data_IF_050137010593
#
_entry.id   IF_050137010593
#
_cell.length_a   1.000
_cell.length_b   1.000
_cell.length_c   1.000
_cell.angle_alpha   90.00
_cell.angle_beta   90.00
_cell.angle_gamma   90.00
#
_symmetry.space_group_name_H-M   'P 1'
#
loop_
_entity.id
_entity.type
_entity.pdbx_description
1 polymer ?
#
# COMPACT_ATOMS: atom_id res chain seq x y z
N UNK A 1 44.87 16.59 22.26
CA UNK A 1 45.75 16.13 22.47
C UNK A 1 46.33 14.80 23.53
N UNK A 2 45.50 13.75 22.95
CA UNK A 2 46.09 12.30 23.35
C UNK A 2 46.25 10.87 22.86
N UNK A 3 47.13 11.47 21.76
CA UNK A 3 46.96 10.89 20.60
C UNK A 3 48.77 10.61 19.51
N UNK A 4 49.50 11.15 20.61
CA UNK A 4 50.96 11.24 20.56
C UNK A 4 51.74 10.07 21.63
N UNK A 5 51.80 9.19 22.67
CA UNK A 5 52.29 8.78 23.27
C UNK A 5 51.95 7.05 23.37
N UNK A 6 51.54 6.43 22.40
CA UNK A 6 51.65 4.97 22.38
C UNK A 6 52.47 4.56 21.43
N UNK A 7 52.44 5.52 20.21
CA UNK A 7 53.59 4.51 18.83
C UNK A 7 54.78 4.61 18.88
N UNK A 8 55.39 5.49 20.31
CA UNK A 8 57.28 5.40 20.52
C UNK A 8 57.62 3.80 21.36
N UNK A 9 56.47 3.21 21.56
CA UNK A 9 56.83 2.11 22.99
C UNK A 9 57.14 1.10 21.70
N UNK A 10 56.56 0.71 20.73
CA UNK A 10 55.96 -0.36 20.19
C UNK A 10 56.97 -0.25 19.55
N UNK A 11 57.62 0.75 18.61
CA UNK A 11 59.07 1.21 17.45
C UNK A 11 60.26 0.40 18.41
N UNK A 12 60.50 0.54 19.85
CA UNK A 12 61.30 0.63 20.84
C UNK A 12 61.95 -0.81 20.99
N UNK A 13 61.03 -1.38 21.23
CA UNK A 13 60.73 -3.37 21.29
C UNK A 13 60.75 -3.82 20.23
N UNK A 14 60.51 -3.50 18.74
CA UNK A 14 61.26 -4.63 17.28
C UNK A 14 62.10 -3.73 17.20
N UNK A 15 62.85 -3.03 17.57
CA UNK A 15 64.43 -2.56 17.41
C UNK A 15 65.75 -3.17 17.95
N UNK A 16 64.47 -3.50 19.14
CA UNK A 16 65.53 -4.45 20.18
C UNK A 16 65.48 -6.06 20.36
N UNK A 17 64.28 -6.33 19.49
CA UNK A 17 64.45 -8.13 19.08
C UNK A 17 64.99 -8.42 17.88
N UNK A 18 65.54 -7.38 17.08
CA UNK A 18 66.45 -7.68 15.84
C UNK A 18 68.29 -7.49 15.95
N UNK A 19 68.60 -7.76 16.87
CA UNK A 19 70.21 -7.60 17.67
C UNK A 19 70.62 -9.07 18.34
N UNK A 20 69.92 -10.16 17.89
CA UNK A 20 70.35 -11.08 18.47
C UNK A 20 70.08 -12.27 17.38
N UNK A 21 69.59 -12.51 16.16
CA UNK A 21 70.08 -13.55 15.32
C UNK A 21 71.19 -13.12 14.44
N UNK A 22 72.43 -12.77 14.51
CA UNK A 22 73.61 -13.21 14.04
C UNK A 22 73.89 -14.47 14.36
N UNK A 23 73.55 -15.59 12.81
CA UNK A 23 74.44 -17.26 13.10
C UNK A 23 73.59 -17.97 12.82
N UNK A 24 73.38 -18.80 11.87
CA UNK A 24 73.58 -19.71 10.80
C UNK A 24 72.44 -19.55 9.85
N UNK A 25 73.01 -20.16 8.56
CA UNK A 25 72.72 -20.41 7.13
C UNK A 25 71.50 -21.05 7.14
N UNK A 26 70.46 -21.04 6.17
CA UNK A 26 69.97 -20.69 4.80
C UNK A 26 68.99 -21.57 4.33
N UNK A 27 68.10 -20.40 3.69
CA UNK A 27 66.79 -20.77 2.81
C UNK A 27 66.08 -21.96 3.33
N UNK A 28 65.08 -21.48 3.73
CA UNK A 28 63.67 -21.77 2.58
C UNK A 28 61.92 -21.67 3.27
N UNK A 29 61.57 -20.90 3.41
CA UNK A 29 60.05 -20.82 3.66
C UNK A 29 59.61 -19.35 3.92
N UNK A 30 60.33 -18.31 2.84
CA UNK A 30 59.99 -16.79 3.16
C UNK A 30 58.63 -16.40 1.98
N UNK A 31 57.41 -17.08 1.99
CA UNK A 31 56.40 -16.99 1.26
C UNK A 31 54.97 -16.72 1.74
N UNK A 32 54.58 -17.64 2.22
CA UNK A 32 53.58 -17.68 2.77
C UNK A 32 53.16 -16.95 4.23
N UNK A 33 53.93 -16.69 5.07
CA UNK A 33 54.01 -15.69 6.52
C UNK A 33 53.58 -14.18 5.69
N UNK A 34 54.60 -13.46 4.62
CA UNK A 34 54.44 -12.68 4.30
C UNK A 34 52.82 -12.20 3.02
N UNK A 35 52.51 -13.27 2.75
CA UNK A 35 50.93 -13.58 2.33
C UNK A 35 50.42 -13.23 2.96
N UNK A 36 50.32 -14.01 4.55
CA UNK A 36 49.50 -14.31 5.62
C UNK A 36 49.18 -12.80 5.99
N UNK A 37 50.42 -11.86 6.08
CA UNK A 37 50.34 -10.52 6.64
C UNK A 37 49.99 -9.90 5.92
N UNK A 38 49.85 -9.91 4.51
CA UNK A 38 49.05 -9.12 3.20
C UNK A 38 47.52 -9.34 3.43
N UNK A 39 47.41 -10.54 3.09
CA UNK A 39 45.73 -11.10 3.41
C UNK A 39 44.98 -10.34 4.36
N UNK A 40 45.70 -10.42 5.56
CA UNK A 40 44.93 -9.63 6.64
C UNK A 40 45.02 -8.28 6.36
N UNK A 41 46.55 -7.49 6.17
CA UNK A 41 45.78 -6.41 6.03
C UNK A 41 44.72 -5.94 5.11
N UNK A 42 44.70 -6.68 3.62
CA UNK A 42 43.68 -6.62 2.74
C UNK A 42 42.19 -6.73 3.65
N UNK A 43 41.75 -7.41 4.77
CA UNK A 43 40.85 -7.80 5.15
C UNK A 43 40.59 -6.95 5.86
N UNK A 44 41.49 -5.95 6.75
CA UNK A 44 41.65 -5.22 7.92
C UNK A 44 41.24 -3.88 6.96
N UNK A 45 41.48 -3.72 5.74
CA UNK A 45 41.52 -2.47 5.06
C UNK A 45 39.75 -2.24 4.13
N UNK A 46 39.40 -3.75 3.70
CA UNK A 46 38.40 -3.82 3.28
C UNK A 46 37.06 -4.01 4.94
N UNK A 47 37.23 -3.83 5.51
CA UNK A 47 36.54 -3.81 6.79
C UNK A 47 36.31 -2.88 7.15
N UNK A 48 37.36 -1.85 7.14
CA UNK A 48 36.92 -0.27 7.10
C UNK A 48 36.63 0.52 6.73
N UNK A 49 36.83 -0.05 5.16
CA UNK A 49 36.09 0.39 3.83
C UNK A 49 34.57 0.52 3.77
N UNK A 50 33.95 -0.49 4.56
CA UNK A 50 32.40 -0.65 4.46
C UNK A 50 32.29 0.79 4.80
N UNK A 51 31.55 1.68 3.53
CA UNK A 51 30.88 2.88 4.24
C UNK A 51 29.64 2.72 4.73
N UNK A 52 29.72 3.05 6.36
CA UNK A 52 28.93 2.64 7.38
C UNK A 52 27.49 3.86 6.52
N UNK A 53 26.96 3.13 5.51
CA UNK A 53 25.30 3.25 5.04
C UNK A 53 24.66 3.72 6.24
N UNK A 54 24.79 5.05 6.60
CA UNK A 54 23.66 5.40 7.78
C UNK A 54 22.43 5.10 6.60
N UNK A 55 21.65 4.36 7.99
CA UNK A 55 20.15 3.76 7.10
C UNK A 55 19.39 4.68 7.72
N UNK A 56 19.12 5.46 7.01
CA UNK A 56 18.30 6.63 7.11
C UNK A 56 17.28 5.63 7.95
N UNK A 57 17.00 6.26 8.94
CA UNK A 57 15.72 5.67 9.90
C UNK A 57 14.77 6.82 9.35
N UNK A 58 14.71 5.63 8.32
CA UNK A 58 12.98 6.06 7.55
C UNK A 58 12.25 6.11 8.32
N UNK A 59 10.93 6.67 8.90
CA UNK A 59 10.26 6.93 9.60
C UNK A 59 9.42 5.44 8.95
N UNK A 60 8.70 4.45 9.95
CA UNK A 60 8.31 3.70 8.84
C UNK A 60 6.22 4.01 9.07
N UNK A 61 6.28 4.94 8.37
CA UNK A 61 4.66 5.49 8.06
C UNK A 61 3.97 4.46 8.19
N UNK A 62 3.25 4.00 9.30
CA UNK A 62 2.77 2.97 10.33
C UNK A 62 1.33 2.87 9.18
N UNK A 63 1.55 1.79 7.95
CA UNK A 63 0.71 1.67 7.05
C UNK A 63 -1.03 2.04 7.85
N UNK A 64 -1.59 2.43 6.73
CA UNK A 64 -2.77 2.70 6.38
C UNK A 64 -3.83 1.34 7.82
N UNK A 65 -4.32 1.58 8.76
CA UNK A 65 -5.27 0.62 9.05
C UNK A 65 -6.90 0.88 8.80
N UNK A 66 -7.10 1.87 8.35
CA UNK A 66 -8.67 2.62 8.24
C UNK A 66 -8.74 2.91 6.31
N UNK A 67 -10.12 2.83 6.11
CA UNK A 67 -10.45 3.58 5.14
C UNK A 67 -10.35 5.14 5.37
N UNK A 68 -10.25 5.61 6.53
CA UNK A 68 -10.39 7.19 7.00
C UNK A 68 -9.34 7.62 7.03
N UNK A 69 -8.19 6.83 6.43
CA UNK A 69 -6.65 7.46 6.50
C UNK A 69 -6.59 7.35 4.82
N UNK A 70 -7.51 7.73 4.21
CA UNK A 70 -7.49 8.53 3.10
C UNK A 70 -7.90 9.37 2.39
N UNK A 71 -7.85 10.02 1.03
CA UNK A 71 -8.55 11.16 0.70
C UNK A 71 -8.75 10.94 -0.62
N UNK A 72 -10.10 11.25 -1.53
CA UNK A 72 -10.53 10.85 -2.94
C UNK A 72 -11.05 12.15 -3.20
N UNK A 73 -10.81 12.42 -4.68
CA UNK A 73 -12.01 13.32 -5.57
C UNK A 73 -13.31 13.29 -5.51
N UNK A 74 -14.38 13.82 -5.09
CA UNK A 74 -15.50 13.89 -5.75
C UNK A 74 -15.41 13.99 -7.24
N UNK A 75 -16.54 13.97 -7.97
CA UNK A 75 -17.18 14.07 -9.16
C UNK A 75 -16.88 15.27 -9.94
N UNK A 76 -16.63 16.26 -9.11
CA UNK A 76 -16.51 17.85 -9.26
C UNK A 76 -14.95 18.20 -8.81
N UNK A 77 -14.28 17.14 -8.65
CA UNK A 77 -12.76 17.01 -8.18
C UNK A 77 -12.32 17.74 -6.70
N UNK A 78 -13.40 17.92 -6.06
CA UNK A 78 -12.93 18.48 -5.03
C UNK A 78 -12.19 17.36 -4.40
N UNK A 79 -11.19 17.68 -3.15
CA UNK A 79 -11.00 16.52 -2.17
C UNK A 79 -11.83 16.09 -1.05
N UNK A 80 -12.07 15.27 -0.63
CA UNK A 80 -13.05 14.40 0.38
C UNK A 80 -12.45 13.62 1.13
N UNK A 81 -12.16 14.00 2.58
CA UNK A 81 -11.52 13.21 3.21
C UNK A 81 -12.78 12.35 3.77
N UNK A 82 -12.24 10.77 3.12
CA UNK A 82 -13.44 9.24 3.56
C UNK A 82 -13.42 9.50 5.76
N UNK A 83 -12.60 10.41 6.30
CA UNK A 83 -13.19 10.50 7.57
C UNK A 83 -14.28 10.78 8.11
N UNK A 84 -14.84 11.52 7.20
CA UNK A 84 -16.17 12.16 6.68
C UNK A 84 -17.42 10.53 7.12
N UNK A 85 -17.16 9.77 7.13
CA UNK A 85 -17.79 8.41 6.40
C UNK A 85 -17.67 7.76 7.74
N UNK A 86 -17.03 8.47 8.96
CA UNK A 86 -16.29 7.57 10.35
C UNK A 86 -18.02 7.14 11.08
N UNK A 87 -17.94 5.60 11.09
CA UNK A 87 -19.15 5.49 12.39
C UNK A 87 -20.87 5.28 11.25
N UNK A 88 -20.29 5.29 9.88
CA UNK A 88 -21.14 4.59 8.94
C UNK A 88 -20.85 3.41 8.35
N UNK A 89 -21.56 2.76 8.27
CA UNK A 89 -21.64 1.38 7.29
C UNK A 89 -20.99 1.75 6.01
N UNK A 90 -20.05 1.60 4.87
CA UNK A 90 -19.70 1.89 4.30
C UNK A 90 -19.49 0.89 2.84
N UNK A 91 -20.65 1.24 1.63
CA UNK A 91 -20.10 -0.10 0.41
C UNK A 91 -19.37 0.94 -0.40
N UNK A 92 -18.36 0.96 -0.62
CA UNK A 92 -17.71 0.91 -1.97
C UNK A 92 -17.76 -0.19 -3.00
N UNK A 93 -17.98 0.47 -4.12
CA UNK A 93 -18.44 0.03 -5.48
C UNK A 93 -17.50 1.03 -6.96
N UNK A 94 -17.31 0.29 -7.35
CA UNK A 94 -16.54 0.89 -8.95
C UNK A 94 -17.81 0.01 -9.68
N UNK A 95 -17.93 1.41 -10.15
CA UNK A 95 -19.17 1.25 -11.28
C UNK A 95 -18.74 1.74 -12.73
N UNK A 96 -19.78 1.41 -13.67
CA UNK A 96 -19.75 1.68 -15.11
C UNK A 96 -21.04 2.75 -15.73
N UNK A 97 -21.38 2.90 -16.27
CA UNK A 97 -22.28 3.63 -17.20
C UNK A 97 -23.27 2.53 -18.38
N UNK A 98 -21.84 2.01 -19.11
CA UNK A 98 -22.42 1.39 -19.87
C UNK A 98 -21.96 -0.15 -19.88
N UNK A 99 -22.42 -0.94 -19.00
CA UNK A 99 -22.35 -2.06 -18.63
C UNK A 99 -23.22 -3.47 -18.69
N UNK A 100 -23.11 -4.42 -19.23
CA UNK A 100 -24.59 -5.60 -19.09
C UNK A 100 -25.15 -5.44 -17.38
N UNK A 101 -24.44 -4.80 -16.43
CA UNK A 101 -24.59 -4.99 -14.85
C UNK A 101 -25.42 -3.76 -14.23
N UNK A 102 -24.88 -2.65 -15.45
CA UNK A 102 -25.55 -1.16 -15.04
C UNK A 102 -26.89 -1.36 -14.46
N UNK A 103 -27.62 -1.40 -15.10
CA UNK A 103 -28.96 -1.15 -15.05
C UNK A 103 -29.54 -2.03 -13.61
N UNK A 104 -29.14 -3.31 -13.11
CA UNK A 104 -29.62 -3.96 -12.24
C UNK A 104 -29.39 -3.46 -10.71
N UNK A 105 -27.76 -2.89 -11.02
CA UNK A 105 -27.00 -2.88 -9.69
C UNK A 105 -27.25 -0.97 -9.32
N UNK A 106 -27.19 -0.41 -10.37
CA UNK A 106 -27.74 1.23 -10.02
C UNK A 106 -29.43 0.66 -9.36
N UNK A 107 -30.37 0.21 -9.65
CA UNK A 107 -31.52 0.11 -9.29
C UNK A 107 -31.58 -0.52 -7.76
N UNK A 108 -30.46 -1.47 -7.71
CA UNK A 108 -30.57 -2.30 -6.33
C UNK A 108 -29.88 -1.87 -5.33
N UNK A 109 -28.93 -0.85 -5.49
CA UNK A 109 -28.20 -0.06 -5.30
C UNK A 109 -28.94 0.91 -4.24
N UNK A 110 -30.04 1.54 -5.24
CA UNK A 110 -31.10 2.66 -4.84
C UNK A 110 -31.74 2.39 -3.57
N UNK A 111 -32.61 1.16 -4.15
CA UNK A 111 -33.35 0.18 -3.06
C UNK A 111 -32.45 0.31 -0.96
N UNK A 112 -31.47 -0.16 -1.34
CA UNK A 112 -30.50 -0.41 -0.47
C UNK A 112 -30.84 0.95 0.43
N UNK A 113 -30.08 2.18 -0.12
CA UNK A 113 -29.54 3.41 0.07
C UNK A 113 -30.76 4.07 0.34
N UNK A 114 -32.11 4.19 -0.42
CA UNK A 114 -33.66 4.83 -0.06
C UNK A 114 -33.61 3.79 1.80
N UNK A 115 -33.76 2.90 2.18
CA UNK A 115 -33.92 2.05 3.02
C UNK A 115 -32.97 2.45 4.30
N UNK A 116 -31.34 2.48 3.87
CA UNK A 116 -30.91 2.80 5.17
C UNK A 116 -30.02 3.57 5.35
N UNK A 117 -29.84 4.84 4.71
CA UNK A 117 -29.20 6.43 4.68
C UNK A 117 -29.61 6.82 5.75
N UNK A 118 -30.48 7.07 6.29
CA UNK A 118 -31.12 7.33 7.61
C UNK A 118 -30.61 6.32 8.83
N UNK A 119 -30.06 5.26 8.27
CA UNK A 119 -29.38 4.36 9.56
C UNK A 119 -27.98 4.20 9.74
N UNK A 120 -27.98 4.93 8.74
CA UNK A 120 -25.97 5.12 8.89
C UNK A 120 -25.17 4.53 7.65
N UNK A 121 -25.74 4.18 6.40
CA UNK A 121 -25.53 3.24 5.34
C UNK A 121 -24.70 4.72 4.37
N UNK A 122 -23.78 4.22 3.87
CA UNK A 122 -23.49 5.08 3.04
C UNK A 122 -22.84 4.21 1.65
N UNK A 123 -23.00 4.65 0.49
CA UNK A 123 -22.91 4.29 -0.71
C UNK A 123 -21.92 5.05 -1.61
N UNK A 124 -20.34 4.53 -1.62
CA UNK A 124 -19.53 5.61 -2.18
C UNK A 124 -19.02 5.10 -4.10
N UNK A 125 -19.66 5.46 -4.88
CA UNK A 125 -19.44 4.65 -6.18
C UNK A 125 -18.34 5.73 -7.17
N UNK A 126 -17.31 4.78 -7.52
CA UNK A 126 -16.22 5.57 -8.12
C UNK A 126 -15.95 4.97 -9.41
N UNK A 127 -16.45 5.80 -10.55
CA UNK A 127 -16.49 5.55 -11.80
C UNK A 127 -14.79 4.89 -12.43
N UNK A 128 -15.31 4.06 -13.30
CA UNK A 128 -13.64 3.28 -13.89
C UNK A 128 -14.60 2.46 -15.23
N UNK A 129 -12.87 3.16 -16.38
CA UNK A 129 -13.27 2.89 -17.58
C UNK A 129 -12.45 1.81 -18.16
N UNK A 130 -11.40 0.96 -16.54
CA UNK A 130 -10.70 -0.49 -16.86
C UNK A 130 -10.99 -1.34 -17.59
N UNK A 131 -12.31 -1.68 -17.48
CA UNK A 131 -13.60 -2.79 -17.83
C UNK A 131 -14.23 -2.52 -19.04
N UNK A 132 -13.35 -3.34 -20.35
CA UNK A 132 -14.05 -3.31 -21.46
C UNK A 132 -14.29 -1.54 -22.42
N UNK A 133 -13.79 -0.62 -21.63
CA UNK A 133 -13.82 0.91 -22.11
C UNK A 133 -15.48 1.21 -21.67
N UNK A 134 -16.02 0.82 -20.50
CA UNK A 134 -17.75 1.14 -20.55
C UNK A 134 -17.93 2.56 -19.42
N UNK A 135 -16.90 2.59 -19.15
CA UNK A 135 -17.12 4.41 -18.55
C UNK A 135 -16.21 5.14 -19.40
N UNK A 136 -16.57 5.88 -20.70
CA UNK A 136 -15.90 6.26 -21.58
C UNK A 136 -15.84 7.70 -21.42
N UNK A 137 -17.38 8.19 -21.04
CA UNK A 137 -17.75 10.03 -20.44
C UNK A 137 -16.26 10.76 -19.49
N UNK A 138 -16.80 11.71 -19.47
CA UNK A 138 -16.25 12.46 -18.92
C UNK A 138 -16.48 12.79 -17.37
N UNK A 139 -16.44 12.56 -16.46
CA UNK A 139 -17.18 13.47 -14.82
C UNK A 139 -18.47 14.04 -14.85
N UNK A 140 -18.30 15.31 -16.00
CA UNK A 140 -19.90 15.43 -16.45
C UNK A 140 -20.66 15.07 -16.68
N UNK A 141 -20.65 14.22 -17.94
CA UNK A 141 -20.95 13.07 -18.32
C UNK A 141 -21.51 12.13 -17.49
N UNK A 142 -20.78 11.60 -16.87
CA UNK A 142 -20.72 10.35 -15.76
C UNK A 142 -21.85 10.95 -14.71
N UNK A 143 -21.90 12.51 -14.71
CA UNK A 143 -22.81 12.96 -13.41
C UNK A 143 -24.55 12.94 -13.63
N UNK A 144 -24.02 13.51 -14.96
CA UNK A 144 -25.88 13.69 -15.89
C UNK A 144 -26.28 12.43 -15.93
N UNK A 145 -25.51 11.06 -16.41
CA UNK A 145 -25.88 9.63 -16.55
C UNK A 145 -26.17 9.07 -14.99
N UNK A 146 -26.03 9.68 -14.34
CA UNK A 146 -25.94 8.75 -12.91
C UNK A 146 -27.05 9.33 -12.24
N UNK A 147 -27.27 10.64 -12.20
CA UNK A 147 -28.45 11.98 -12.11
C UNK A 147 -29.92 11.69 -12.44
N UNK A 148 -29.57 11.94 -14.22
CA UNK A 148 -31.18 11.40 -14.56
C UNK A 148 -31.89 10.36 -15.10
N UNK A 149 -30.40 9.25 -15.41
CA UNK A 149 -30.96 7.57 -15.59
C UNK A 149 -31.14 7.22 -14.90
N UNK A 150 -30.44 7.10 -14.17
CA UNK A 150 -29.98 5.76 -12.90
C UNK A 150 -30.75 6.78 -11.26
N UNK A 151 -31.08 8.07 -11.40
CA UNK A 151 -31.46 8.37 -9.93
C UNK A 151 -31.02 8.08 -8.65
N UNK A 152 -29.38 8.09 -8.51
CA UNK A 152 -28.54 7.79 -7.65
C UNK A 152 -28.54 8.66 -7.11
N UNK A 153 -28.64 8.37 -5.59
CA UNK A 153 -28.92 9.78 -4.61
C UNK A 153 -27.43 9.70 -4.00
N UNK A 154 -26.63 8.83 -3.60
CA UNK A 154 -25.69 8.28 -3.02
C UNK A 154 -24.37 9.28 -3.66
N UNK A 155 -23.46 9.66 -3.04
CA UNK A 155 -21.88 10.13 -3.50
C UNK A 155 -21.77 9.21 -4.70
N UNK A 156 -20.97 10.17 -5.54
CA UNK A 156 -20.19 9.74 -6.91
C UNK A 156 -19.05 10.83 -6.61
N UNK A 157 -17.77 10.11 -7.03
CA UNK A 157 -16.50 10.09 -6.60
C UNK A 157 -15.87 10.13 -8.46
N UNK A 158 -15.05 10.57 -7.88
CA UNK A 158 -14.04 11.28 -9.32
C UNK A 158 -13.67 9.73 -10.47
N UNK A 159 -13.46 9.85 -11.78
CA UNK A 159 -13.21 8.36 -12.17
C UNK A 159 -11.71 8.15 -12.31
N UNK A 160 -11.66 7.16 -11.41
CA UNK A 160 -10.38 5.75 -10.57
C UNK A 160 -9.88 4.97 -11.63
N UNK A 161 -9.19 4.68 -12.04
CA UNK A 161 -8.08 3.30 -11.37
C UNK A 161 -8.09 2.83 -10.35
N UNK A 162 -8.71 1.38 -10.53
CA UNK A 162 -8.78 0.08 -9.69
C UNK A 162 -7.54 -1.09 -9.85
N UNK A 163 -6.78 -0.44 -10.82
CA UNK A 163 -5.91 -1.64 -11.02
C UNK A 163 -4.54 -1.02 -11.52
N UNK A 164 -3.69 -1.93 -11.56
CA UNK A 164 -1.87 -1.25 -12.43
C UNK A 164 -1.72 -0.42 -11.70
N UNK A 165 -0.40 0.38 -12.35
CA UNK A 165 0.48 1.11 -11.81
C UNK A 165 -0.54 2.60 -10.80
N UNK A 166 -1.36 3.23 -11.91
CA UNK A 166 -2.24 4.34 -11.29
C UNK A 166 -3.18 3.94 -10.44
N UNK A 167 -3.24 2.42 -9.85
CA UNK A 167 -4.56 2.14 -9.25
C UNK A 167 -3.87 3.27 -7.56
N UNK A 168 -5.69 3.72 -7.43
CA UNK A 168 -5.74 4.85 -6.30
C UNK A 168 -5.11 4.46 -5.07
N UNK A 169 -4.86 4.96 -3.84
CA UNK A 169 -4.02 4.19 -2.68
C UNK A 169 -5.51 3.61 -2.49
N UNK A 170 -6.80 4.37 -1.77
CA UNK A 170 -7.59 3.82 -1.61
C UNK A 170 -8.10 2.12 -2.04
N UNK A 171 -8.17 2.15 -3.13
CA UNK A 171 -8.57 0.67 -3.98
C UNK A 171 -6.87 -0.40 -3.96
N UNK A 172 -5.92 0.60 -3.85
CA UNK A 172 -4.92 -0.40 -3.11
C UNK A 172 -4.93 -1.19 -1.66
N UNK A 173 -5.94 -0.59 -1.13
CA UNK A 173 -5.86 -1.11 0.50
C UNK A 173 -7.14 -2.12 0.92
N UNK A 174 -8.08 -1.93 -0.25
CA UNK A 174 -9.04 -2.59 -0.34
C UNK A 174 -9.03 -3.69 -0.87
N UNK A 175 -8.22 -3.60 -1.97
CA UNK A 175 -7.69 -4.90 -2.26
C UNK A 175 -6.44 -5.88 -1.39
N UNK A 176 -5.76 -5.11 -0.68
CA UNK A 176 -4.92 -5.59 0.16
C UNK A 176 -5.83 -6.22 1.39
N UNK A 177 -6.71 -5.88 2.08
CA UNK A 177 -7.44 -6.32 3.25
C UNK A 177 -8.33 -7.39 2.90
N UNK A 178 -8.43 -7.51 1.15
CA UNK A 178 -9.78 -8.55 0.67
C UNK A 178 -9.51 -8.92 -0.51
N UNK A 179 -8.38 -9.23 -0.66
CA UNK A 179 -7.98 -9.90 -1.92
C UNK A 179 -8.04 -11.38 -1.98
N UNK A 180 -7.96 -11.92 -2.94
CA UNK A 180 -8.38 -13.27 -3.37
C UNK A 180 -7.21 -14.18 -3.95
N UNK A 181 -6.98 -15.80 -2.95
CA UNK A 181 -5.79 -16.18 -3.12
C UNK A 181 -5.07 -16.46 -4.10
N UNK A 182 -5.69 -16.23 -5.36
CA UNK A 182 -5.39 -16.12 -6.90
C UNK A 182 -4.67 -14.42 -7.37
N UNK A 183 -4.79 -13.60 -6.43
CA UNK A 183 -4.53 -12.22 -6.55
C UNK A 183 -5.45 -11.61 -6.30
N UNK A 184 -5.31 -9.93 -6.08
CA UNK A 184 -6.37 -9.25 -5.68
C UNK A 184 -7.05 -8.23 -6.92
N UNK A 185 -6.49 -8.03 -7.58
CA UNK A 185 -6.68 -7.21 -8.73
C UNK A 185 -8.63 -7.00 -9.00
N UNK A 186 -9.25 -6.24 -8.79
CA UNK A 186 -10.79 -6.30 -9.17
C UNK A 186 -10.69 -6.84 -10.56
N UNK A 187 -11.89 -7.44 -11.03
CA UNK A 187 -12.06 -8.68 -12.02
C UNK A 187 -12.97 -7.87 -13.12
N UNK A 188 -13.94 -7.19 -12.27
CA UNK A 188 -14.65 -6.38 -13.39
C UNK A 188 -15.44 -5.20 -12.64
N UNK A 189 -16.29 -4.06 -13.54
CA UNK A 189 -17.36 -3.39 -12.80
C UNK A 189 -18.52 -4.31 -12.22
N UNK A 190 -18.60 -3.06 -10.86
CA UNK A 190 -19.37 -3.72 -9.66
C UNK A 190 -18.78 -4.51 -8.90
N UNK A 191 -17.52 -4.22 -8.63
CA UNK A 191 -17.05 -5.22 -7.22
C UNK A 191 -17.31 -4.33 -6.16
N UNK A 192 -17.75 -4.83 -5.08
CA UNK A 192 -18.21 -4.02 -3.93
C UNK A 192 -17.40 -4.35 -2.81
N UNK A 193 -16.94 -3.37 -1.97
CA UNK A 193 -16.43 -3.74 -0.34
C UNK A 193 -16.88 -2.89 0.45
N UNK A 194 -17.48 -4.21 1.69
CA UNK A 194 -18.28 -3.49 2.79
C UNK A 194 -17.42 -2.97 3.78
N UNK A 195 -17.55 -2.44 4.31
CA UNK A 195 -16.60 -1.20 5.89
C UNK A 195 -17.51 -1.27 6.40
N UNK A 196 -17.05 -1.63 7.84
CA UNK A 196 -17.46 -1.12 9.31
C UNK A 196 -17.58 0.22 9.44
N UNK A 197 -18.63 0.23 10.90
CA UNK A 197 -18.30 1.80 11.51
C UNK A 197 -17.36 2.33 11.63
N UNK A 198 -15.89 0.97 11.79
CA UNK A 198 -14.65 1.78 12.35
C UNK A 198 -13.54 1.87 11.51
N UNK A 199 -14.03 1.73 9.72
CA UNK A 199 -13.57 2.04 8.76
C UNK A 199 -12.91 1.05 7.88
N UNK A 200 -13.07 -0.42 8.25
CA UNK A 200 -12.50 -1.79 8.13
C UNK A 200 -13.07 -2.69 7.42
N UNK A 201 -12.27 -3.15 6.55
CA UNK A 201 -12.88 -3.81 5.47
C UNK A 201 -13.35 -4.71 5.62
N UNK A 202 -15.17 -5.64 5.87
CA UNK A 202 -15.08 -6.85 6.36
C UNK A 202 -15.47 -8.06 5.32
N UNK A 203 -15.85 -6.94 3.89
CA UNK A 203 -16.13 -8.32 2.72
C UNK A 203 -15.76 -7.41 1.92
N UNK A 204 -15.81 -8.53 0.55
CA UNK A 204 -15.52 -7.84 -0.88
C UNK A 204 -16.75 -8.86 -1.98
N UNK A 205 -17.71 -8.38 -2.28
CA UNK A 205 -18.39 -9.22 -3.40
C UNK A 205 -17.89 -9.21 -4.74
N UNK A 206 -18.40 -10.09 -5.44
CA UNK A 206 -17.85 -9.94 -6.86
C UNK A 206 -19.28 -9.35 -7.66
N UNK A 207 -18.53 -8.70 -8.58
CA UNK A 207 -19.58 -8.15 -9.69
C UNK A 207 -20.83 -8.39 -9.70
N UNK A 208 -20.83 -10.08 -10.19
CA UNK A 208 -22.18 -10.85 -10.61
C UNK A 208 -23.07 -10.80 -9.23
N UNK A 209 -22.46 -10.72 -7.89
CA UNK A 209 -23.48 -10.28 -6.57
C UNK A 209 -24.46 -9.36 -6.50
N UNK A 210 -25.28 -9.31 -6.57
CA UNK A 210 -27.00 -8.50 -6.62
C UNK A 210 -26.23 -7.61 -5.07
N UNK A 211 -26.21 -6.39 -5.07
CA UNK A 211 -27.06 -5.69 -3.70
C UNK A 211 -27.28 -6.18 -3.19
N UNK A 212 -28.79 -6.12 -3.40
CA UNK A 212 -30.01 -6.77 -2.28
C UNK A 212 -28.95 -8.36 -1.55
N UNK A 213 -28.36 -8.93 -2.18
CA UNK A 213 -28.05 -10.18 -1.51
C UNK A 213 -26.91 -9.78 -0.26
N UNK A 214 -26.20 -8.53 -0.53
CA UNK A 214 -25.50 -7.93 0.49
C UNK A 214 -26.42 -6.73 2.00
N UNK A 215 -27.89 -7.39 1.73
CA UNK A 215 -28.75 -6.68 2.87
C UNK A 215 -28.33 -6.60 4.27
N UNK A 216 -28.44 -8.35 4.60
CA UNK A 216 -28.01 -9.00 5.72
C UNK A 216 -26.83 -8.95 6.39
N UNK A 217 -25.82 -8.54 5.27
CA UNK A 217 -24.39 -8.06 5.99
C UNK A 217 -24.51 -6.92 6.07
N UNK A 218 -25.23 -5.74 5.85
CA UNK A 218 -25.26 -4.56 6.33
C UNK A 218 -26.15 -4.27 7.23
N UNK A 219 -27.42 -4.65 7.19
CA UNK A 219 -27.98 -4.78 8.76
C UNK A 219 -27.29 -5.93 10.05
N UNK A 220 -26.35 -6.15 10.02
CA UNK A 220 -25.92 -6.90 10.79
C UNK A 220 -24.96 -5.56 11.30
N UNK A 221 -24.19 -4.63 10.44
CA UNK A 221 -23.13 -3.77 11.11
C UNK A 221 -23.89 -2.73 11.69
N UNK A 222 -25.07 -2.43 10.76
CA UNK A 222 -25.97 -1.53 11.58
C UNK A 222 -26.28 -1.33 12.69
N UNK A 223 -26.41 -2.94 12.95
CA UNK A 223 -27.42 -3.15 14.14
C UNK A 223 -29.18 -3.41 14.13
N UNK A 224 -28.92 -3.22 12.72
CA UNK A 224 -31.07 -3.76 12.93
C UNK A 224 -31.06 -5.04 12.64
N UNK A 225 -32.12 -5.27 13.02
CA UNK A 225 -32.27 -6.95 13.62
C UNK A 225 -33.98 -7.00 12.79
#
# INVERSE_FOLDING_TARGET
>A
MLCCHLEGKILLLYMKLEKRKTGTNLLKNSNWVSLFFLLLAFLLCFYTYIPFSSKTIMAAQDAPKSIYDFSVKDISGNDVSLSEYRGKVVLIVNVASKCGLTQSNYKELNVLYEKYKNEGLEILAFPCNQFAGQEPGSNEEIQDVVCTLFKAEFPIFDKVEVNGKNTVDLYKFLKSEKGGYFGDAIKWNFTKFLVDKQGKVVERYAPTTSPLKIEKDIQNLLGSS
#
